data_IF_031646995314
#
_entry.id   IF_031646995314
#
_cell.length_a   1.000
_cell.length_b   1.000
_cell.length_c   1.000
_cell.angle_alpha   90.00
_cell.angle_beta   90.00
_cell.angle_gamma   90.00
#
_symmetry.space_group_name_H-M   'P 1'
#
loop_
_entity.id
_entity.type
_entity.pdbx_description
1 polymer ?
#
# COMPACT_ATOMS: atom_id res chain seq x y z
N UNK A 1 -17.05 38.34 17.86
CA UNK A 1 -17.37 36.79 18.57
C UNK A 1 -16.68 35.57 17.58
N UNK A 2 -16.07 34.96 18.30
CA UNK A 2 -15.61 33.71 17.29
C UNK A 2 -16.57 32.46 17.93
N UNK A 3 -16.68 31.54 17.52
CA UNK A 3 -17.89 30.49 17.56
C UNK A 3 -16.53 29.69 18.10
N UNK A 4 -16.72 28.97 18.88
CA UNK A 4 -16.07 27.67 19.20
C UNK A 4 -16.36 26.43 17.99
N UNK A 5 -15.47 25.98 17.48
CA UNK A 5 -15.47 25.01 16.46
C UNK A 5 -15.07 23.86 17.21
N UNK A 6 -14.43 23.51 18.64
CA UNK A 6 -13.57 22.59 18.72
C UNK A 6 -14.23 22.37 20.62
N UNK A 7 -15.12 21.10 20.31
CA UNK A 7 -15.33 20.03 21.21
C UNK A 7 -16.49 19.37 20.81
N UNK A 8 -16.03 18.41 19.94
CA UNK A 8 -17.07 17.13 19.16
C UNK A 8 -17.29 16.25 20.62
N UNK A 9 -18.11 15.87 20.91
CA UNK A 9 -18.82 14.97 21.98
C UNK A 9 -17.99 13.76 22.32
N UNK A 10 -16.94 13.47 23.19
CA UNK A 10 -15.62 12.44 23.04
C UNK A 10 -16.82 10.57 23.06
N UNK A 11 -17.81 11.26 23.50
CA UNK A 11 -19.10 9.65 22.96
C UNK A 11 -19.27 9.96 21.84
N UNK A 12 -19.46 11.26 21.00
CA UNK A 12 -19.93 10.88 19.45
C UNK A 12 -18.54 10.12 18.62
N UNK A 13 -17.37 10.87 19.05
CA UNK A 13 -16.06 10.11 18.35
C UNK A 13 -16.06 8.62 18.98
N UNK A 14 -16.48 8.19 20.51
CA UNK A 14 -16.61 6.95 20.36
C UNK A 14 -17.64 5.96 19.77
N UNK A 15 -19.00 6.70 19.13
CA UNK A 15 -19.82 5.68 18.82
C UNK A 15 -19.20 5.64 17.26
N UNK A 16 -18.39 6.69 16.10
CA UNK A 16 -18.22 6.69 14.86
C UNK A 16 -16.96 5.42 15.07
N UNK A 17 -16.06 5.58 16.09
CA UNK A 17 -15.24 4.69 15.93
C UNK A 17 -15.42 3.26 16.16
N UNK A 18 -16.61 3.01 17.36
CA UNK A 18 -17.03 1.73 17.13
C UNK A 18 -17.74 1.13 15.98
N UNK A 19 -18.87 2.20 15.19
CA UNK A 19 -19.67 1.37 14.10
C UNK A 19 -18.18 1.33 13.10
N UNK A 20 -17.14 2.01 12.87
CA UNK A 20 -15.79 1.86 12.07
C UNK A 20 -15.41 0.47 12.37
N UNK A 21 -14.54 0.28 13.83
CA UNK A 21 -14.44 -0.93 14.43
C UNK A 21 -15.75 -2.27 13.87
N UNK A 22 -16.86 -2.17 14.15
CA UNK A 22 -17.73 -3.11 13.72
C UNK A 22 -17.79 -3.59 12.32
N UNK A 23 -17.53 -2.77 11.17
CA UNK A 23 -17.45 -2.95 9.65
C UNK A 23 -16.14 -2.87 9.00
N UNK A 24 -14.93 -2.05 9.36
CA UNK A 24 -13.75 -2.14 8.46
C UNK A 24 -13.61 -3.91 8.18
N UNK A 25 -13.27 -4.92 8.65
CA UNK A 25 -13.41 -5.97 8.66
C UNK A 25 -14.08 -6.65 7.52
N UNK A 26 -16.02 -6.56 7.63
CA UNK A 26 -16.48 -6.77 6.72
C UNK A 26 -16.35 -6.12 4.96
N UNK A 27 -16.18 -4.65 5.24
CA UNK A 27 -16.05 -3.55 4.43
C UNK A 27 -14.25 -4.31 3.60
N UNK A 28 -13.38 -4.57 4.35
CA UNK A 28 -12.37 -4.84 3.23
C UNK A 28 -12.23 -6.43 2.70
N UNK A 29 -13.08 -7.53 3.32
CA UNK A 29 -13.83 -8.53 2.74
C UNK A 29 -14.26 -8.21 1.51
N UNK A 30 -15.26 -7.55 1.62
CA UNK A 30 -16.02 -7.58 0.09
C UNK A 30 -15.49 -6.58 -0.84
N UNK A 31 -14.70 -5.55 -0.50
CA UNK A 31 -13.86 -4.57 -1.34
C UNK A 31 -12.39 -5.71 -2.20
N UNK A 32 -11.95 -6.83 -1.21
CA UNK A 32 -11.21 -7.47 -1.87
C UNK A 32 -11.70 -8.84 -2.93
N UNK A 33 -13.15 -8.98 -2.80
CA UNK A 33 -13.68 -9.69 -3.32
C UNK A 33 -13.85 -8.72 -5.09
N UNK A 34 -14.38 -7.73 -4.84
CA UNK A 34 -14.64 -7.24 -5.92
C UNK A 34 -13.62 -5.85 -6.23
N UNK A 35 -12.25 -6.10 -6.04
CA UNK A 35 -11.13 -5.19 -6.30
C UNK A 35 -10.67 -4.88 -7.56
N UNK A 36 -10.69 -6.27 -8.20
CA UNK A 36 -10.00 -6.35 -10.12
C UNK A 36 -11.20 -5.59 -10.64
N UNK A 37 -12.18 -6.47 -10.87
CA UNK A 37 -13.29 -5.68 -11.40
C UNK A 37 -13.22 -4.04 -11.19
N UNK A 38 -13.58 -3.84 -10.32
CA UNK A 38 -13.40 -2.11 -10.19
C UNK A 38 -12.23 -1.48 -10.65
N UNK A 39 -11.46 -2.22 -10.21
CA UNK A 39 -9.39 -1.21 -10.85
C UNK A 39 -9.87 -1.57 -12.10
N UNK A 40 -10.12 -2.29 -12.66
CA UNK A 40 -10.20 -2.45 -14.11
C UNK A 40 -11.28 -1.36 -14.91
N UNK A 41 -12.73 -1.46 -14.18
CA UNK A 41 -13.40 -0.33 -14.62
C UNK A 41 -13.22 0.86 -14.65
N UNK A 42 -12.47 1.58 -13.22
CA UNK A 42 -11.95 2.61 -13.04
C UNK A 42 -10.73 3.11 -14.28
N UNK A 43 -9.66 1.95 -14.35
CA UNK A 43 -8.80 2.60 -15.43
C UNK A 43 -9.18 2.68 -16.45
N UNK A 44 -10.42 2.22 -17.68
CA UNK A 44 -10.79 2.60 -18.36
C UNK A 44 -11.55 3.52 -18.93
N UNK A 45 -11.98 3.72 -17.58
CA UNK A 45 -12.90 5.21 -17.33
C UNK A 45 -12.00 6.52 -17.38
N UNK A 46 -10.59 6.06 -16.68
CA UNK A 46 -9.61 6.80 -16.36
C UNK A 46 -8.56 7.37 -17.46
N UNK A 47 -8.94 6.28 -19.13
CA UNK A 47 -8.23 6.30 -20.06
C UNK A 47 -9.43 7.43 -21.12
N UNK A 48 -10.64 7.13 -21.09
CA UNK A 48 -11.66 7.91 -21.14
C UNK A 48 -11.02 9.44 -20.98
N UNK A 49 -10.93 9.47 -19.81
CA UNK A 49 -10.44 11.10 -19.27
C UNK A 49 -9.06 11.51 -20.17
N UNK A 50 -8.42 10.60 -20.64
CA UNK A 50 -6.60 10.48 -21.08
C UNK A 50 -7.02 11.54 -22.51
N UNK A 51 -7.91 10.25 -23.60
CA UNK A 51 -8.20 10.70 -24.63
C UNK A 51 -8.89 11.82 -25.23
N UNK A 52 -9.84 12.23 -24.13
CA UNK A 52 -10.67 13.80 -24.09
C UNK A 52 -9.53 14.95 -23.57
N UNK A 53 -8.94 14.90 -22.61
CA UNK A 53 -7.76 15.78 -22.03
C UNK A 53 -6.89 16.12 -23.40
N UNK A 54 -6.72 14.31 -24.27
CA UNK A 54 -5.35 15.15 -25.37
C UNK A 54 -6.25 15.50 -26.81
N UNK A 55 -7.22 15.15 -26.77
CA UNK A 55 -8.44 16.33 -27.66
C UNK A 55 -8.54 17.26 -27.55
N UNK A 56 -8.81 17.95 -25.76
CA UNK A 56 -8.74 18.81 -25.31
C UNK A 56 -7.18 20.02 -26.37
N UNK A 57 -5.92 19.17 -26.02
CA UNK A 57 -4.31 19.63 -26.38
C UNK A 57 -4.28 19.90 -27.89
N UNK A 58 -4.91 18.73 -28.41
CA UNK A 58 -4.94 19.01 -29.74
C UNK A 58 -5.20 20.09 -30.65
N UNK A 59 -6.82 20.63 -29.88
CA UNK A 59 -7.45 21.71 -30.24
C UNK A 59 -6.93 22.76 -29.73
N UNK A 60 -6.20 23.25 -28.90
CA UNK A 60 -4.87 24.24 -28.35
C UNK A 60 -6.08 24.65 -27.45
N UNK A 61 -6.68 24.17 -26.95
CA UNK A 61 -7.84 24.57 -25.70
C UNK A 61 -7.56 24.57 -24.69
N UNK A 62 -6.60 23.60 -24.23
CA UNK A 62 -6.01 23.06 -23.11
C UNK A 62 -3.96 23.13 -23.05
N UNK A 63 -3.64 23.93 -22.55
CA UNK A 63 -1.79 23.61 -22.75
C UNK A 63 -1.61 22.46 -21.79
N UNK A 64 -0.36 21.97 -21.57
CA UNK A 64 0.24 21.13 -20.67
C UNK A 64 -0.68 21.12 -19.55
N UNK A 65 -0.90 20.00 -18.77
CA UNK A 65 -1.46 19.51 -17.23
C UNK A 65 -0.15 19.35 -16.37
N UNK A 66 -0.70 20.01 -15.31
CA UNK A 66 -0.24 19.57 -14.07
C UNK A 66 -0.62 18.77 -13.26
N UNK A 67 -2.46 18.71 -13.01
CA UNK A 67 -2.87 18.52 -11.94
C UNK A 67 -3.74 17.16 -12.56
N UNK A 68 -4.50 16.04 -12.32
CA UNK A 68 -5.32 15.17 -12.20
C UNK A 68 -6.08 15.57 -10.71
N UNK A 69 -6.94 16.09 -10.40
CA UNK A 69 -7.73 16.03 -8.96
C UNK A 69 -8.79 15.42 -8.69
N UNK A 70 -9.17 14.37 -7.87
CA UNK A 70 -10.43 13.90 -7.51
C UNK A 70 -10.81 14.30 -6.34
N UNK A 71 -12.21 14.99 -6.67
CA UNK A 71 -12.28 15.64 -5.28
C UNK A 71 -14.25 14.98 -4.65
N UNK A 72 -14.04 14.84 -3.95
CA UNK A 72 -15.34 14.27 -3.17
C UNK A 72 -16.16 15.83 -2.67
N UNK A 73 -17.15 15.51 -3.23
CA UNK A 73 -18.58 16.33 -3.28
C UNK A 73 -19.26 16.50 -2.06
N UNK A 74 -18.79 16.05 -1.07
CA UNK A 74 -19.72 15.99 0.61
C UNK A 74 -21.44 16.26 0.17
N UNK A 75 -21.74 17.45 -0.35
CA UNK A 75 -22.92 17.70 -0.88
C UNK A 75 -23.67 16.89 -1.50
N UNK A 76 -23.16 16.34 -2.58
CA UNK A 76 -23.90 15.14 -3.92
C UNK A 76 -23.88 13.48 -2.46
N UNK A 77 -23.19 13.85 -1.99
CA UNK A 77 -23.04 12.33 -0.72
C UNK A 77 -24.08 12.38 0.15
N UNK A 78 -24.91 13.18 0.89
CA UNK A 78 -25.71 13.73 1.27
C UNK A 78 -26.94 13.32 0.46
N UNK A 79 -26.97 13.72 -1.04
CA UNK A 79 -27.95 13.86 -1.82
C UNK A 79 -28.24 12.27 -1.98
N UNK A 80 -27.29 11.14 -1.74
CA UNK A 80 -27.31 9.83 -2.00
C UNK A 80 -26.47 9.34 -3.67
N UNK A 81 -25.87 10.46 -4.21
CA UNK A 81 -25.31 10.79 -5.59
C UNK A 81 -23.61 10.58 -5.66
N UNK A 82 -23.06 9.67 -5.03
CA UNK A 82 -21.79 9.59 -4.45
C UNK A 82 -20.67 9.75 -6.04
N UNK A 83 -20.58 11.38 -6.22
CA UNK A 83 -19.65 11.43 -6.91
C UNK A 83 -18.64 12.41 -6.89
N UNK A 84 -17.39 11.91 -7.29
CA UNK A 84 -16.38 12.86 -7.29
C UNK A 84 -16.34 13.88 -8.52
N UNK A 85 -15.63 14.74 -8.16
CA UNK A 85 -15.70 16.15 -9.21
C UNK A 85 -13.80 15.55 -9.76
N UNK A 86 -13.82 15.54 -11.02
CA UNK A 86 -12.41 15.52 -11.62
C UNK A 86 -12.10 16.46 -12.36
N UNK A 87 -10.85 16.94 -11.91
CA UNK A 87 -10.29 18.25 -12.78
C UNK A 87 -8.78 17.96 -12.98
N UNK A 88 -9.00 17.93 -14.92
CA UNK A 88 -7.40 17.91 -14.83
C UNK A 88 -7.07 19.63 -15.59
N UNK A 89 -5.79 20.10 -14.42
CA UNK A 89 -5.52 22.03 -14.61
C UNK A 89 -3.96 21.80 -14.86
N UNK A 90 -4.05 22.95 -14.93
CA UNK A 90 -2.17 23.17 -15.43
C UNK A 90 -1.20 23.60 -13.92
N UNK A 91 -0.38 24.30 -14.18
CA UNK A 91 0.12 24.32 -13.18
C UNK A 91 -0.19 24.97 -12.18
N UNK A 92 -1.29 25.72 -11.94
CA UNK A 92 -2.10 26.87 -10.96
C UNK A 92 -2.88 25.79 -10.29
N UNK A 93 -2.70 24.00 -10.26
CA UNK A 93 -4.38 23.52 -9.87
C UNK A 93 -4.92 24.21 -9.91
N UNK A 94 -5.73 24.19 -8.22
CA UNK A 94 -7.03 25.32 -8.09
C UNK A 94 -7.55 26.13 -8.76
N UNK A 95 -6.08 27.02 -8.76
CA UNK A 95 -6.30 28.52 -9.50
C UNK A 95 -6.36 28.34 -11.18
N UNK A 96 -6.51 27.31 -11.84
CA UNK A 96 -6.56 27.03 -13.07
C UNK A 96 -8.36 28.00 -13.40
N UNK A 97 -7.88 29.67 -14.47
CA UNK A 97 -9.57 29.22 -15.24
C UNK A 97 -10.11 28.28 -16.03
N UNK A 98 -9.29 27.50 -16.17
CA UNK A 98 -10.28 26.75 -17.28
C UNK A 98 -9.59 24.91 -17.28
N UNK A 99 -9.86 24.34 -16.25
CA UNK A 99 -9.51 23.03 -15.97
C UNK A 99 -10.75 22.06 -16.77
N UNK A 100 -10.47 20.88 -17.27
CA UNK A 100 -11.30 20.68 -17.66
C UNK A 100 -11.78 19.26 -16.92
N UNK A 101 -13.00 19.19 -16.77
CA UNK A 101 -14.07 18.90 -15.44
C UNK A 101 -14.86 17.43 -16.12
N UNK A 102 -14.82 16.26 -15.27
CA UNK A 102 -15.40 15.32 -15.19
C UNK A 102 -16.41 15.45 -13.98
N UNK A 103 -17.11 13.96 -14.39
CA UNK A 103 -17.31 13.21 -13.36
C UNK A 103 -17.39 12.24 -13.11
N UNK A 104 -16.68 11.52 -11.83
CA UNK A 104 -16.50 9.80 -11.74
C UNK A 104 -17.49 9.79 -10.88
N UNK A 105 -18.57 8.71 -11.48
CA UNK A 105 -19.59 7.80 -10.62
C UNK A 105 -19.07 6.78 -9.54
N UNK A 106 -19.46 7.19 -8.46
CA UNK A 106 -18.79 6.02 -7.75
C UNK A 106 -19.97 5.32 -7.07
N UNK A 107 -20.63 4.88 -7.57
CA UNK A 107 -22.18 4.48 -6.78
C UNK A 107 -21.86 3.44 -6.25
N UNK A 108 -20.92 2.66 -6.53
CA UNK A 108 -20.28 1.04 -5.84
C UNK A 108 -20.11 1.49 -4.36
N UNK A 109 -19.33 2.51 -4.21
CA UNK A 109 -19.02 3.16 -2.64
C UNK A 109 -20.69 3.49 -1.52
N UNK A 110 -21.81 3.72 -2.56
CA UNK A 110 -22.82 3.87 -1.69
C UNK A 110 -23.29 2.66 -1.26
N UNK A 111 -23.02 1.16 -1.04
CA UNK A 111 -23.34 0.15 -0.49
C UNK A 111 -22.74 0.46 0.88
N UNK A 112 -21.31 0.83 0.81
CA UNK A 112 -20.98 1.27 2.12
C UNK A 112 -21.11 2.23 3.22
N UNK A 113 -21.86 3.46 2.44
CA UNK A 113 -22.73 4.72 2.78
C UNK A 113 -23.22 3.75 3.93
N UNK A 114 -24.67 3.35 3.13
CA UNK A 114 -26.16 2.82 3.56
C UNK A 114 -25.17 1.49 4.97
N UNK A 115 -24.43 0.73 4.72
CA UNK A 115 -23.85 0.20 5.53
C UNK A 115 -23.43 0.77 6.79
N UNK A 116 -22.44 1.60 7.08
CA UNK A 116 -22.26 2.71 7.69
C UNK A 116 -23.17 3.35 8.50
N UNK A 117 -24.46 3.71 7.70
CA UNK A 117 -25.37 4.36 8.54
C UNK A 117 -26.42 3.57 9.43
N UNK A 118 -26.60 2.44 8.97
CA UNK A 118 -26.95 1.09 9.45
C UNK A 118 -26.82 1.14 10.46
N UNK A 119 -25.30 1.03 10.79
CA UNK A 119 -24.31 0.75 11.87
C UNK A 119 -24.36 1.62 12.78
N UNK A 120 -23.76 2.99 12.79
CA UNK A 120 -24.09 4.22 13.17
C UNK A 120 -25.47 4.42 14.13
N UNK A 121 -26.22 3.76 13.63
CA UNK A 121 -28.27 4.20 13.75
C UNK A 121 -28.17 3.06 15.08
N UNK A 122 -27.62 2.04 14.66
CA UNK A 122 -27.68 0.55 15.90
C UNK A 122 -26.89 1.30 17.02
N UNK A 123 -25.71 1.74 17.02
CA UNK A 123 -24.65 2.47 18.03
C UNK A 123 -24.87 3.79 18.63
N UNK A 124 -25.82 4.51 18.26
CA UNK A 124 -26.63 5.80 18.56
C UNK A 124 -27.57 5.53 19.57
N UNK A 125 -28.72 3.96 19.11
CA UNK A 125 -29.37 3.67 19.81
C UNK A 125 -29.26 3.14 21.16
N UNK A 126 -27.71 1.96 21.21
CA UNK A 126 -27.48 0.79 22.57
C UNK A 126 -27.01 2.39 23.05
N UNK A 127 -26.64 3.54 23.03
CA UNK A 127 -26.33 4.58 23.85
C UNK A 127 -27.24 5.41 24.70
N UNK A 128 -28.34 5.21 23.64
CA UNK A 128 -29.96 6.10 24.11
C UNK A 128 -29.19 7.42 23.87
N UNK A 129 -28.89 7.58 22.76
CA UNK A 129 -28.23 9.03 22.08
C UNK A 129 -29.82 8.94 21.60
N UNK A 130 -30.00 10.83 21.59
CA UNK A 130 -31.08 11.14 20.60
C UNK A 130 -30.35 12.52 19.91
N UNK A 131 -30.02 11.91 18.53
CA UNK A 131 -29.85 13.14 17.34
C UNK A 131 -30.68 13.26 16.61
N UNK A 132 -30.76 15.08 16.65
CA UNK A 132 -31.89 15.63 15.40
C UNK A 132 -31.27 15.32 13.54
N UNK A 133 -32.10 15.56 12.99
CA UNK A 133 -31.66 15.18 11.73
C UNK A 133 -30.46 16.36 11.41
N UNK A 134 -30.59 17.21 11.57
CA UNK A 134 -29.26 18.20 11.06
C UNK A 134 -27.90 17.30 11.97
N UNK A 135 -28.04 16.61 12.99
CA UNK A 135 -27.52 16.57 14.10
C UNK A 135 -26.72 14.96 13.22
N UNK A 136 -27.48 14.11 12.97
CA UNK A 136 -27.29 12.81 11.62
C UNK A 136 -26.55 13.51 10.46
N UNK A 137 -26.53 14.70 9.51
CA UNK A 137 -25.67 14.78 8.61
C UNK A 137 -24.32 15.01 8.98
N UNK A 138 -24.72 15.43 10.31
CA UNK A 138 -23.37 16.21 10.70
C UNK A 138 -22.23 14.75 10.94
N UNK A 139 -22.98 14.11 11.66
CA UNK A 139 -22.09 12.66 11.80
C UNK A 139 -21.64 11.64 10.73
N UNK A 140 -22.87 11.69 9.72
CA UNK A 140 -22.58 10.79 8.76
C UNK A 140 -21.49 11.34 7.53
N UNK A 141 -21.09 13.10 7.40
CA UNK A 141 -20.39 13.57 6.91
C UNK A 141 -19.01 12.98 7.39
N UNK A 142 -18.76 13.17 8.73
CA UNK A 142 -17.90 13.07 9.36
C UNK A 142 -17.34 11.14 9.68
N UNK A 143 -18.39 10.19 9.17
CA UNK A 143 -17.81 9.51 8.92
C UNK A 143 -17.31 8.68 7.41
N UNK A 144 -17.73 9.98 6.57
CA UNK A 144 -17.61 9.60 5.17
C UNK A 144 -15.83 9.37 5.02
N UNK A 145 -15.54 9.83 5.46
CA UNK A 145 -13.76 9.97 5.37
C UNK A 145 -13.29 8.36 5.60
N UNK A 146 -14.00 7.51 6.10
CA UNK A 146 -13.76 6.16 6.10
C UNK A 146 -13.97 5.43 4.54
N UNK A 147 -14.99 5.74 4.22
CA UNK A 147 -15.25 5.53 2.74
C UNK A 147 -14.20 6.52 1.91
N UNK A 148 -14.14 7.79 2.34
CA UNK A 148 -13.03 8.18 1.51
C UNK A 148 -11.80 7.91 1.13
N UNK A 149 -11.34 7.04 2.45
CA UNK A 149 -9.81 5.88 2.72
C UNK A 149 -10.26 4.75 2.08
N UNK A 150 -11.19 4.14 1.54
CA UNK A 150 -11.11 3.38 0.46
C UNK A 150 -11.21 3.57 -1.00
N UNK A 151 -11.69 5.06 -1.38
CA UNK A 151 -11.15 5.27 -2.64
C UNK A 151 -9.89 5.58 -2.82
N UNK A 152 -9.23 6.35 -2.21
CA UNK A 152 -7.76 7.05 -2.10
C UNK A 152 -6.86 5.49 -1.97
N UNK A 153 -7.20 4.29 -1.43
CA UNK A 153 -6.70 2.99 -1.40
C UNK A 153 -6.93 2.40 -2.54
N UNK A 154 -8.21 2.46 -3.15
CA UNK A 154 -8.63 2.04 -4.76
C UNK A 154 -7.97 2.92 -5.96
N UNK A 155 -7.45 4.14 -5.74
CA UNK A 155 -7.22 5.20 -6.40
C UNK A 155 -5.93 4.90 -6.53
N UNK A 156 -4.62 4.32 -5.98
CA UNK A 156 -3.74 4.47 -5.89
C UNK A 156 -3.07 3.08 -6.44
N UNK A 157 -3.60 1.90 -6.67
CA UNK A 157 -4.31 0.27 -7.34
C UNK A 157 -4.35 1.09 -8.67
N UNK A 158 -5.61 1.67 -9.01
CA UNK A 158 -6.36 2.10 -10.23
C UNK A 158 -5.15 3.07 -10.69
N UNK A 159 -4.15 4.11 -10.38
CA UNK A 159 -3.50 4.97 -11.00
C UNK A 159 -2.05 3.80 -11.40
N UNK A 160 -1.85 3.28 -10.66
CA UNK A 160 -0.23 2.38 -10.85
C UNK A 160 -0.80 1.42 -12.27
N UNK A 161 -1.64 0.63 -12.61
CA UNK A 161 -1.79 0.32 -14.01
C UNK A 161 -2.43 1.51 -14.75
N UNK A 162 -3.12 2.47 -14.36
CA UNK A 162 -3.66 3.57 -15.47
C UNK A 162 -2.16 4.61 -16.13
N UNK A 163 -1.39 4.80 -15.27
CA UNK A 163 -0.26 5.60 -15.99
C UNK A 163 1.07 4.61 -16.73
N UNK A 164 0.47 3.44 -16.98
CA UNK A 164 1.21 2.23 -18.03
C UNK A 164 0.44 2.70 -19.28
N UNK A 165 -0.95 3.08 -19.28
CA UNK A 165 -1.36 3.32 -20.61
C UNK A 165 -0.54 4.27 -21.59
N UNK A 166 -1.12 3.85 -22.93
CA UNK A 166 -0.58 4.65 -24.21
C UNK A 166 -1.54 6.17 -24.13
N UNK A 167 -2.35 6.09 -24.13
CA UNK A 167 -3.24 7.05 -23.82
C UNK A 167 -2.71 8.29 -23.14
N UNK A 168 -2.28 7.89 -21.65
CA UNK A 168 -1.46 8.69 -20.47
C UNK A 168 -0.23 8.80 -21.10
N UNK A 169 0.53 8.08 -21.47
CA UNK A 169 1.30 8.63 -21.83
C UNK A 169 2.31 9.57 -23.22
N UNK A 170 0.38 9.84 -23.82
CA UNK A 170 0.75 10.82 -25.34
C UNK A 170 0.19 11.89 -23.83
N UNK A 171 -0.11 12.06 -22.95
CA UNK A 171 -0.62 13.66 -23.13
C UNK A 171 0.18 14.61 -22.43
N UNK A 172 0.31 16.22 -23.03
CA UNK A 172 1.42 16.69 -22.40
C UNK A 172 1.40 17.35 -21.22
N UNK A 173 2.15 17.27 -20.12
CA UNK A 173 2.16 17.13 -19.33
C UNK A 173 3.49 18.08 -18.56
N UNK A 174 3.13 19.08 -17.27
CA UNK A 174 3.95 20.09 -16.90
C UNK A 174 4.95 19.19 -16.16
N UNK A 175 6.22 19.49 -16.28
CA UNK A 175 7.96 18.88 -15.68
C UNK A 175 7.20 18.48 -14.22
N UNK A 176 6.82 19.06 -13.44
CA UNK A 176 5.79 18.44 -12.08
C UNK A 176 4.83 18.23 -12.91
N UNK A 177 4.23 16.76 -12.38
CA UNK A 177 2.74 16.55 -12.67
C UNK A 177 2.27 14.99 -11.37
N UNK A 178 0.93 15.72 -10.76
CA UNK A 178 0.25 14.95 -9.99
C UNK A 178 -1.11 14.79 -9.86
N UNK A 179 -1.25 13.64 -8.89
CA UNK A 179 -3.08 12.97 -9.34
C UNK A 179 -2.95 13.21 -7.93
N UNK A 180 -4.26 13.53 -7.70
CA UNK A 180 -4.98 13.97 -6.09
C UNK A 180 -5.95 13.18 -5.96
N UNK A 181 -6.27 12.84 -4.58
CA UNK A 181 -7.47 12.44 -4.37
C UNK A 181 -7.64 12.59 -2.90
N UNK A 182 -8.97 13.58 -2.96
CA UNK A 182 -9.48 13.98 -1.33
C UNK A 182 -10.38 14.63 -1.61
N UNK A 183 -11.01 15.53 -0.87
CA UNK A 183 -12.24 16.48 -0.54
C UNK A 183 -12.05 17.71 -1.29
N UNK A 184 -12.65 18.13 -1.91
CA UNK A 184 -13.26 19.11 -2.86
C UNK A 184 -12.91 20.74 -1.87
N UNK A 185 -11.92 21.31 -2.21
CA UNK A 185 -11.33 22.60 -1.55
C UNK A 185 -10.95 22.30 0.21
N UNK A 186 -10.70 20.98 0.33
CA UNK A 186 -9.87 20.63 1.42
C UNK A 186 -9.09 19.70 1.43
N UNK A 187 -8.43 18.94 2.56
CA UNK A 187 -7.36 17.70 2.54
C UNK A 187 -7.68 16.94 1.25
N UNK A 188 -6.32 16.71 0.86
CA UNK A 188 -5.82 15.79 -0.54
C UNK A 188 -4.85 14.86 -0.57
N UNK A 189 -4.75 14.22 -0.68
CA UNK A 189 -3.45 13.25 -0.64
C UNK A 189 -2.84 13.02 -2.07
N UNK A 190 -1.56 12.98 -2.48
CA UNK A 190 -1.09 12.65 -3.57
C UNK A 190 -1.23 10.66 -3.57
N UNK A 191 -1.99 10.56 -4.70
CA UNK A 191 -1.54 9.44 -5.18
C UNK A 191 -0.85 8.55 -6.08
N UNK A 192 0.34 9.74 -7.09
CA UNK A 192 0.79 9.93 -7.95
C UNK A 192 1.16 10.69 -8.28
N UNK A 193 2.60 10.75 -8.46
CA UNK A 193 3.77 12.33 -8.97
C UNK A 193 4.57 11.97 -9.56
N UNK A 194 4.84 12.71 -10.67
CA UNK A 194 6.23 12.75 -11.39
C UNK A 194 6.49 14.00 -11.66
N UNK A 195 7.95 14.07 -11.24
CA UNK A 195 9.04 15.45 -11.18
C UNK A 195 9.76 14.93 -12.37
N UNK A 196 10.15 15.39 -13.76
CA UNK A 196 10.90 15.73 -15.06
C UNK A 196 11.32 16.46 -14.56
N UNK A 197 11.96 17.52 -13.74
CA UNK A 197 12.85 18.40 -13.30
C UNK A 197 14.42 17.66 -12.88
N UNK A 198 15.61 17.67 -13.72
CA UNK A 198 16.31 17.09 -13.44
C UNK A 198 17.00 18.15 -11.69
N UNK A 199 16.43 17.24 -10.56
CA UNK A 199 16.67 17.61 -9.04
C UNK A 199 17.86 17.50 -9.29
N UNK A 200 19.30 18.30 -9.14
CA UNK A 200 20.45 18.02 -8.94
C UNK A 200 20.82 16.81 -7.63
N UNK A 201 21.04 16.00 -8.28
CA UNK A 201 21.25 14.15 -7.04
C UNK A 201 22.61 15.36 -5.54
N UNK A 202 22.97 15.86 -5.38
CA UNK A 202 23.62 16.57 -4.12
C UNK A 202 22.09 17.34 -3.32
N UNK A 203 21.42 17.76 -3.99
CA UNK A 203 19.91 18.46 -3.00
C UNK A 203 19.24 17.34 -2.34
N UNK A 204 18.69 16.27 -3.52
CA UNK A 204 18.64 15.01 -2.72
C UNK A 204 18.95 14.51 -1.34
N UNK A 205 20.39 14.38 -1.94
CA UNK A 205 21.33 13.73 -0.57
C UNK A 205 21.52 14.47 0.29
N UNK A 206 21.25 16.16 0.33
CA UNK A 206 21.40 16.53 1.39
C UNK A 206 20.54 16.46 2.45
N UNK A 207 19.23 16.80 1.55
CA UNK A 207 17.55 16.53 2.13
C UNK A 207 17.81 14.71 3.35
N UNK A 208 18.55 13.99 2.74
CA UNK A 208 18.04 12.76 3.03
C UNK A 208 19.19 12.45 4.35
N UNK A 209 20.17 13.20 4.18
CA UNK A 209 21.56 12.97 5.25
C UNK A 209 21.01 13.62 6.45
N UNK A 210 20.43 15.02 6.08
CA UNK A 210 19.81 15.97 7.23
C UNK A 210 18.69 15.68 7.64
N UNK A 211 17.74 14.46 7.33
CA UNK A 211 16.91 14.07 7.76
C UNK A 211 15.72 15.34 7.47
N UNK A 212 15.71 16.13 6.66
CA UNK A 212 14.55 16.76 6.78
C UNK A 212 12.76 16.16 6.98
N UNK A 213 12.43 16.16 7.75
CA UNK A 213 10.76 15.64 8.04
C UNK A 213 9.74 16.22 7.07
N UNK A 214 9.69 15.17 6.35
CA UNK A 214 8.42 14.90 5.56
C UNK A 214 8.90 15.47 3.82
N UNK A 215 10.18 16.02 3.67
CA UNK A 215 10.64 16.23 2.38
C UNK A 215 11.09 15.00 1.64
N UNK A 216 10.19 14.05 1.80
CA UNK A 216 10.75 12.48 1.01
C UNK A 216 9.53 11.94 0.90
N UNK A 217 8.60 11.99 1.55
CA UNK A 217 7.23 11.47 1.27
C UNK A 217 6.22 11.81 0.22
N UNK A 218 5.95 10.78 -0.33
CA UNK A 218 4.93 11.06 -1.67
C UNK A 218 6.00 11.81 -2.63
N UNK A 219 7.05 11.91 -3.02
CA UNK A 219 7.86 11.89 -3.77
C UNK A 219 8.18 11.37 -4.80
N UNK A 220 8.86 12.03 -6.12
CA UNK A 220 9.43 10.98 -7.26
C UNK A 220 10.39 11.38 -7.60
N UNK A 221 11.30 10.26 -7.34
CA UNK A 221 12.92 10.81 -7.06
C UNK A 221 13.51 9.15 -8.30
N UNK A 222 14.23 10.17 -9.47
CA UNK A 222 14.71 9.44 -10.34
C UNK A 222 16.18 9.61 -10.79
N UNK A 223 16.83 8.31 -11.01
CA UNK A 223 18.38 8.45 -11.57
C UNK A 223 19.16 9.22 -10.72
N UNK A 224 19.05 8.68 -9.33
CA UNK A 224 19.96 9.25 -8.29
C UNK A 224 20.92 8.02 -7.38
N UNK A 225 22.05 8.19 -7.16
CA UNK A 225 22.96 7.49 -6.53
C UNK A 225 23.52 7.81 -4.79
N UNK A 226 22.79 6.85 -4.68
CA UNK A 226 23.07 6.83 -3.04
C UNK A 226 23.53 5.73 -2.30
N UNK A 227 24.33 5.23 -3.06
CA UNK A 227 25.17 3.65 -2.57
C UNK A 227 26.06 4.18 -1.14
N UNK A 228 25.84 3.15 -0.36
CA UNK A 228 26.53 2.75 1.15
C UNK A 228 26.40 4.20 1.93
N UNK A 229 24.65 4.34 1.81
CA UNK A 229 24.19 6.38 2.63
C UNK A 229 23.38 5.14 3.61
N UNK A 230 23.68 5.79 5.16
CA UNK A 230 22.43 5.23 5.83
C UNK A 230 21.08 6.19 5.98
N UNK A 231 20.25 5.72 5.76
CA UNK A 231 18.88 6.53 5.52
C UNK A 231 17.96 5.75 6.32
N UNK A 232 18.34 5.07 7.84
CA UNK A 232 17.52 4.61 8.90
C UNK A 232 16.81 5.58 9.53
N UNK A 233 15.03 4.85 9.84
CA UNK A 233 14.05 5.76 10.32
C UNK A 233 13.66 6.53 9.52
N UNK A 234 13.55 6.78 7.92
CA UNK A 234 13.37 7.98 7.40
C UNK A 234 11.76 7.15 6.98
N UNK A 235 10.73 8.19 6.69
CA UNK A 235 9.60 8.06 6.23
C UNK A 235 9.13 8.22 4.65
N UNK A 236 9.56 7.15 4.02
CA UNK A 236 9.29 6.84 2.49
C UNK A 236 7.95 6.86 2.00
N UNK A 237 6.85 6.64 2.69
CA UNK A 237 5.47 6.40 2.57
C UNK A 237 5.39 7.07 0.82
N UNK A 238 4.59 6.43 -0.05
CA UNK A 238 3.82 6.68 -1.02
C UNK A 238 5.18 7.30 -2.14
N UNK A 239 6.35 7.26 -2.00
CA UNK A 239 7.52 7.85 -3.01
C UNK A 239 8.00 7.01 -3.78
N UNK A 240 7.79 6.95 -5.14
CA UNK A 240 8.87 6.59 -6.26
C UNK A 240 9.68 6.73 -6.78
N UNK A 241 10.86 5.41 -6.42
CA UNK A 241 12.11 5.50 -6.83
C UNK A 241 12.36 4.72 -8.43
N UNK A 242 12.91 5.58 -9.35
CA UNK A 242 13.20 5.00 -10.52
C UNK A 242 14.52 5.03 -10.98
N UNK A 243 15.18 4.75 -11.05
CA UNK A 243 16.55 3.92 -11.83
C UNK A 243 17.54 4.47 -10.44
N UNK A 244 17.11 4.12 -9.47
CA UNK A 244 18.00 4.40 -8.13
C UNK A 244 18.94 3.54 -8.02
N UNK A 245 20.34 4.11 -7.74
CA UNK A 245 21.20 3.31 -6.81
C UNK A 245 21.64 3.20 -5.57
N UNK A 246 21.17 2.57 -4.78
CA UNK A 246 21.29 2.57 -3.41
C UNK A 246 21.88 0.99 -3.37
N UNK A 247 22.74 0.97 -3.36
CA UNK A 247 23.71 -0.63 -3.36
C UNK A 247 24.29 -0.35 -2.14
N UNK A 248 24.22 -1.41 -1.26
CA UNK A 248 25.01 -1.00 0.57
C UNK A 248 24.43 -0.20 1.29
N UNK A 249 23.46 0.08 0.94
CA UNK A 249 22.42 1.09 2.08
C UNK A 249 22.05 0.80 2.87
N UNK A 250 22.18 1.64 3.80
CA UNK A 250 20.87 0.62 5.38
C UNK A 250 20.04 1.87 5.23
N UNK A 251 18.70 1.15 5.35
CA UNK A 251 17.27 1.96 5.47
C UNK A 251 16.67 0.74 6.36
N UNK A 252 17.53 0.74 7.73
CA UNK A 252 16.74 0.53 8.88
C UNK A 252 15.37 0.77 9.60
N UNK A 253 14.61 -0.30 9.70
CA UNK A 253 13.33 0.60 10.40
C UNK A 253 12.42 1.60 9.45
N UNK A 254 12.58 1.68 8.42
CA UNK A 254 12.18 2.80 7.86
C UNK A 254 10.73 2.40 7.72
N UNK A 255 9.55 3.67 6.57
CA UNK A 255 8.61 3.26 6.29
C UNK A 255 8.10 3.42 5.17
N UNK A 256 8.32 2.29 4.43
CA UNK A 256 8.15 2.32 2.89
C UNK A 256 6.81 2.11 2.72
N UNK A 257 5.69 2.15 3.25
CA UNK A 257 4.38 1.82 2.67
C UNK A 257 4.26 2.18 1.67
N UNK A 258 3.51 1.22 0.33
CA UNK A 258 3.56 1.82 -0.74
C UNK A 258 4.44 2.36 -1.84
N UNK A 259 5.49 2.40 -1.34
CA UNK A 259 6.62 2.92 -2.35
C UNK A 259 6.69 1.84 -3.37
N UNK A 260 6.91 2.45 -4.57
CA UNK A 260 7.41 2.02 -5.72
C UNK A 260 8.35 2.38 -6.30
N UNK A 261 9.82 1.06 -6.76
CA UNK A 261 10.80 1.32 -6.91
C UNK A 261 11.13 0.35 -8.52
N UNK A 262 11.19 1.14 -9.43
CA UNK A 262 11.42 0.60 -10.70
C UNK A 262 13.03 0.99 -11.37
N UNK A 263 13.12 -0.04 -11.75
CA UNK A 263 14.75 -0.41 -12.66
C UNK A 263 15.60 0.02 -11.83
N UNK A 264 15.47 0.02 -10.35
CA UNK A 264 16.31 -0.17 -9.03
C UNK A 264 17.57 -1.21 -9.11
N UNK A 265 18.77 -0.33 -8.44
CA UNK A 265 19.60 -1.12 -8.04
C UNK A 265 20.41 -1.24 -6.17
N UNK A 266 19.74 -2.21 -5.80
CA UNK A 266 19.70 -2.39 -4.03
C UNK A 266 20.70 -3.47 -3.78
N UNK A 267 21.50 -3.53 -4.56
CA UNK A 267 22.16 -5.35 -4.35
C UNK A 267 22.85 -5.30 -2.80
N UNK A 268 22.67 -5.67 -1.77
CA UNK A 268 23.21 -5.45 -0.74
C UNK A 268 22.42 -4.23 0.61
N UNK A 269 21.21 -3.67 -0.11
CA UNK A 269 20.39 -3.63 1.10
C UNK A 269 20.15 -3.92 2.31
N UNK A 270 20.10 -3.60 3.21
CA UNK A 270 19.92 -3.26 4.65
C UNK A 270 18.36 -2.57 5.20
N UNK A 271 17.09 -3.61 4.69
CA UNK A 271 16.50 -3.00 5.46
C UNK A 271 15.16 -3.63 6.53
N UNK A 272 16.18 -4.06 7.79
CA UNK A 272 15.93 -4.83 8.55
C UNK A 272 14.60 -4.42 9.23
N UNK A 273 13.77 -4.50 9.85
CA UNK A 273 12.16 -4.10 10.57
C UNK A 273 11.84 -3.23 10.09
N UNK A 274 11.76 -2.59 8.54
CA UNK A 274 11.17 -1.73 7.95
C UNK A 274 9.82 -2.13 7.63
N UNK A 275 8.73 -1.22 7.41
CA UNK A 275 7.39 -1.60 6.92
C UNK A 275 7.44 -1.58 5.83
N UNK A 276 7.28 -2.27 5.01
CA UNK A 276 6.74 -2.93 3.66
C UNK A 276 5.42 -2.60 2.84
N UNK A 277 4.66 -2.86 3.72
CA UNK A 277 3.37 -2.68 3.40
C UNK A 277 2.65 -1.86 1.95
N UNK A 278 2.27 -3.00 0.83
CA UNK A 278 2.00 -2.63 -0.54
C UNK A 278 2.99 -1.88 -1.24
N UNK A 279 4.57 -2.35 -0.80
CA UNK A 279 5.54 -1.84 -1.38
C UNK A 279 6.20 -2.69 -2.94
N UNK A 280 6.60 -1.71 -3.89
CA UNK A 280 6.62 -2.82 -5.16
C UNK A 280 8.18 -2.75 -5.38
N UNK A 281 8.61 -3.72 -5.23
CA UNK A 281 10.08 -3.84 -6.00
C UNK A 281 10.44 -4.59 -7.23
N UNK A 282 9.06 -4.67 -7.97
CA UNK A 282 9.38 -6.04 -9.14
C UNK A 282 10.67 -5.33 -9.88
N UNK A 283 11.10 -6.01 -10.51
CA UNK A 283 11.83 -6.15 -11.58
C UNK A 283 13.33 -5.20 -11.21
N UNK A 284 13.37 -4.80 -9.64
CA UNK A 284 14.72 -4.65 -8.94
C UNK A 284 15.88 -5.73 -8.95
N UNK A 285 17.03 -5.26 -9.39
CA UNK A 285 17.97 -5.56 -8.42
C UNK A 285 18.28 -5.54 -7.09
N UNK A 286 18.19 -6.94 -6.10
CA UNK A 286 18.30 -6.82 -4.52
C UNK A 286 19.03 -8.13 -4.59
N UNK A 287 20.24 -8.22 -4.72
CA UNK A 287 21.38 -9.52 -4.47
C UNK A 287 21.80 -9.10 -3.23
N UNK A 288 21.71 -10.65 -2.19
CA UNK A 288 22.20 -10.47 -0.96
C UNK A 288 21.27 -8.96 -0.08
N UNK A 289 20.32 -8.47 -0.30
CA UNK A 289 19.31 -7.52 0.33
C UNK A 289 19.01 -8.37 1.94
N UNK A 290 19.30 -7.58 2.88
CA UNK A 290 19.03 -8.37 3.97
C UNK A 290 17.33 -7.44 4.47
N UNK A 291 16.22 -8.46 4.65
CA UNK A 291 15.21 -8.02 4.69
C UNK A 291 14.54 -8.64 5.97
N UNK A 292 15.68 -9.26 6.72
CA UNK A 292 15.10 -9.81 8.08
C UNK A 292 14.03 -8.97 9.09
N UNK A 293 13.07 -9.59 9.51
CA UNK A 293 11.87 -8.94 10.21
C UNK A 293 11.34 -7.92 9.49
N UNK A 294 11.64 -7.91 8.29
CA UNK A 294 10.17 -6.96 7.78
C UNK A 294 8.68 -6.97 8.12
N UNK A 295 7.87 -5.98 7.70
CA UNK A 295 6.40 -5.99 8.16
C UNK A 295 6.23 -5.44 6.94
N UNK A 296 5.62 -7.28 6.11
CA UNK A 296 5.08 -6.27 4.55
C UNK A 296 3.70 -7.46 4.32
N UNK A 297 3.13 -7.61 5.43
CA UNK A 297 1.89 -8.53 5.36
C UNK A 297 0.98 -7.78 4.39
N UNK A 298 0.26 -8.65 3.66
CA UNK A 298 -1.24 -8.27 2.61
C UNK A 298 -2.24 -8.65 3.57
N UNK A 299 -3.07 -7.96 3.66
CA UNK A 299 -4.63 -8.20 4.81
C UNK A 299 -4.83 -7.50 5.81
N UNK A 300 -6.01 -7.66 6.54
CA UNK A 300 -6.26 -6.79 7.38
C UNK A 300 -5.49 -7.24 8.63
N UNK A 301 -4.66 -6.18 9.94
CA UNK A 301 -4.30 -6.82 10.89
C UNK A 301 -5.23 -6.68 11.42
N UNK A 302 -5.07 -8.17 12.90
CA UNK A 302 -5.84 -8.29 13.72
C UNK A 302 -5.62 -7.36 14.82
N UNK A 303 -4.25 -7.19 14.68
CA UNK A 303 -3.62 -6.42 15.78
C UNK A 303 -3.98 -4.77 15.52
N UNK A 304 -4.58 -4.61 16.13
CA UNK A 304 -5.36 -2.76 16.66
C UNK A 304 -4.92 -1.85 16.49
N UNK A 305 -3.26 -2.32 16.31
CA UNK A 305 -2.59 -0.73 16.84
C UNK A 305 -2.04 0.17 15.47
N UNK A 306 -2.21 -0.58 14.78
CA UNK A 306 -1.71 0.81 13.12
C UNK A 306 -3.63 1.83 13.06
N UNK A 307 -3.74 3.07 13.99
CA UNK A 307 -4.99 3.50 14.07
C UNK A 307 -4.65 4.30 12.96
N UNK A 308 -3.68 4.02 11.85
CA UNK A 308 -4.11 4.89 10.85
C UNK A 308 -3.75 4.07 9.29
N UNK A 309 -4.12 2.53 9.48
CA UNK A 309 -4.22 2.14 8.20
C UNK A 309 -5.54 2.19 7.59
N UNK A 310 -5.44 2.44 6.26
CA UNK A 310 -6.94 2.42 4.99
C UNK A 310 -7.15 0.28 5.03
N UNK A 311 -8.22 0.33 5.02
CA UNK A 311 -8.52 -1.10 4.66
C UNK A 311 -7.35 -1.83 3.74
N UNK A 312 -6.55 -2.74 4.29
CA UNK A 312 -6.01 -3.95 3.38
C UNK A 312 -4.86 -3.46 2.73
N UNK A 313 -3.69 -3.46 2.84
CA UNK A 313 -2.73 -3.71 1.91
C UNK A 313 -2.38 -4.78 0.86
N UNK A 314 -1.81 -4.29 0.10
CA UNK A 314 -1.47 -5.11 -0.76
C UNK A 314 -0.57 -6.26 -0.20
N UNK A 315 0.42 -7.14 -0.50
CA UNK A 315 1.54 -7.36 -0.32
C UNK A 315 2.79 -7.13 -0.78
N UNK A 316 3.75 -7.10 -0.24
CA UNK A 316 4.86 -6.50 -1.04
C UNK A 316 5.01 -7.16 -2.57
N UNK A 317 5.09 -6.73 -3.69
CA UNK A 317 5.71 -7.02 -5.36
C UNK A 317 7.26 -7.12 -5.12
N UNK A 318 7.40 -8.53 -5.29
CA UNK A 318 8.99 -9.02 -5.71
C UNK A 318 9.03 -9.01 -7.17
N UNK A 319 7.67 -9.65 -7.95
CA UNK A 319 7.82 -9.99 -9.46
C UNK A 319 8.95 -9.64 -10.02
N UNK A 320 9.43 -10.54 -10.40
CA UNK A 320 11.09 -10.71 -11.32
C UNK A 320 12.04 -9.79 -10.50
N UNK A 321 11.97 -10.01 -9.34
CA UNK A 321 13.11 -9.27 -8.80
C UNK A 321 14.42 -10.32 -8.98
N UNK A 322 15.47 -9.49 -8.56
CA UNK A 322 16.55 -10.36 -8.59
C UNK A 322 16.89 -10.64 -6.66
N UNK A 323 16.77 -11.34 -5.93
CA UNK A 323 17.00 -12.07 -4.56
C UNK A 323 18.17 -12.61 -4.00
N UNK A 324 18.78 -13.25 -5.41
CA UNK A 324 19.95 -14.27 -4.92
C UNK A 324 20.38 -14.13 -3.42
N UNK A 325 20.82 -14.75 -3.04
CA UNK A 325 21.18 -15.19 -1.82
C UNK A 325 20.82 -14.07 -0.61
N UNK A 326 19.54 -13.12 -1.02
CA UNK A 326 18.81 -12.23 0.45
C UNK A 326 18.27 -13.21 1.00
N UNK A 327 17.85 -12.15 2.53
CA UNK A 327 17.56 -12.64 3.63
C UNK A 327 16.50 -12.43 3.61
N UNK A 328 15.62 -13.06 4.74
CA UNK A 328 14.17 -12.31 4.95
C UNK A 328 14.27 -13.30 6.15
N UNK A 329 15.14 -13.77 7.84
CA UNK A 329 14.54 -14.58 8.78
C UNK A 329 13.37 -13.75 9.10
N UNK A 330 12.62 -14.27 9.38
CA UNK A 330 11.79 -14.07 10.59
C UNK A 330 10.64 -12.96 10.14
N UNK A 331 10.81 -12.72 8.39
CA UNK A 331 9.87 -11.63 8.05
C UNK A 331 8.64 -11.56 7.77
N UNK A 332 7.62 -10.84 7.94
CA UNK A 332 6.14 -11.26 7.71
C UNK A 332 5.81 -10.75 6.78
N UNK A 333 5.66 -11.28 5.57
CA UNK A 333 5.37 -11.19 4.46
C UNK A 333 3.69 -12.29 3.67
N UNK A 334 3.10 -11.95 4.57
CA UNK A 334 2.11 -12.74 4.17
C UNK A 334 1.43 -12.17 2.60
N UNK A 335 0.59 -13.16 2.05
CA UNK A 335 0.52 -12.55 0.02
C UNK A 335 1.15 -11.67 -0.47
N UNK A 336 2.64 -11.98 0.33
CA UNK A 336 3.58 -11.26 -1.02
C UNK A 336 3.54 -11.89 -2.18
N UNK A 337 4.00 -11.32 -3.33
CA UNK A 337 4.55 -11.59 -4.33
C UNK A 337 5.79 -11.74 -5.16
N UNK A 338 6.17 -13.14 -5.20
CA UNK A 338 7.33 -13.37 -5.45
C UNK A 338 7.30 -14.12 -7.18
N UNK A 339 6.62 -13.90 -8.15
CA UNK A 339 6.44 -14.29 -9.08
C UNK A 339 7.67 -14.25 -10.17
N UNK A 340 7.99 -15.25 -10.89
CA UNK A 340 8.88 -15.26 -11.95
C UNK A 340 10.43 -14.47 -10.72
N UNK A 341 10.36 -14.17 -9.89
CA UNK A 341 11.77 -13.75 -9.13
C UNK A 341 12.59 -14.74 -8.80
N UNK A 342 14.03 -14.33 -8.47
CA UNK A 342 15.36 -15.19 -8.65
C UNK A 342 15.90 -14.99 -7.39
N UNK A 343 15.43 -15.97 -6.12
CA UNK A 343 15.65 -16.25 -4.93
C UNK A 343 16.74 -17.38 -5.03
N UNK A 344 17.81 -17.87 -5.81
CA UNK A 344 18.54 -18.72 -5.67
C UNK A 344 19.28 -18.55 -4.41
N UNK A 345 19.35 -19.82 -3.10
CA UNK A 345 19.96 -19.32 -2.20
C UNK A 345 20.06 -18.46 -1.26
N UNK A 346 18.66 -18.03 -1.51
CA UNK A 346 17.87 -17.40 -0.59
C UNK A 346 17.44 -17.71 0.98
N UNK A 347 17.62 -17.19 1.86
CA UNK A 347 17.38 -17.65 3.59
C UNK A 347 15.61 -16.38 4.32
N UNK A 348 14.63 -17.92 4.14
CA UNK A 348 13.41 -17.70 4.04
C UNK A 348 13.44 -17.72 5.81
N UNK A 349 14.16 -18.58 6.62
CA UNK A 349 13.68 -18.78 7.74
C UNK A 349 13.34 -18.11 8.69
N UNK A 350 11.92 -19.05 9.50
CA UNK A 350 11.38 -18.69 10.06
C UNK A 350 10.45 -17.40 9.50
N UNK A 351 10.28 -17.63 8.31
CA UNK A 351 9.40 -16.15 7.60
C UNK A 351 7.69 -16.66 7.57
N UNK A 352 6.98 -15.51 7.92
CA UNK A 352 5.76 -15.86 7.42
C UNK A 352 5.33 -15.45 6.07
N UNK A 353 5.50 -16.27 4.93
CA UNK A 353 4.85 -16.37 3.65
C UNK A 353 3.47 -16.89 3.35
N UNK A 354 2.62 -16.92 4.43
CA UNK A 354 1.17 -17.22 4.03
C UNK A 354 0.28 -16.33 2.91
N UNK A 355 -0.22 -17.70 2.27
CA UNK A 355 -0.64 -16.93 0.89
C UNK A 355 0.03 -16.59 -0.23
N UNK A 356 1.50 -16.66 0.17
CA UNK A 356 2.45 -15.66 -0.82
C UNK A 356 2.67 -16.60 -2.24
N UNK A 357 3.11 -15.72 -3.76
CA UNK A 357 2.96 -16.38 -4.53
C UNK A 357 4.66 -16.67 -5.09
N UNK A 358 4.64 -17.74 -5.12
CA UNK A 358 5.84 -17.97 -5.88
C UNK A 358 6.13 -18.67 -7.38
N UNK A 359 4.81 -18.31 -7.95
CA UNK A 359 4.90 -18.75 -9.35
C UNK A 359 5.93 -18.81 -10.31
N UNK A 360 6.46 -19.39 -10.95
CA UNK A 360 7.30 -19.68 -12.00
C UNK A 360 8.71 -18.80 -10.94
N UNK A 361 9.19 -18.55 -9.75
CA UNK A 361 9.99 -18.58 -9.35
C UNK A 361 11.39 -19.29 -9.28
N UNK A 362 12.16 -18.73 -8.97
CA UNK A 362 13.72 -19.72 -8.83
C UNK A 362 13.87 -19.77 -7.41
N UNK A 363 13.50 -20.94 -6.80
CA UNK A 363 13.96 -20.91 -5.12
C UNK A 363 15.36 -21.87 -5.22
N UNK A 364 16.14 -22.20 -6.25
CA UNK A 364 16.45 -23.51 -5.78
C UNK A 364 17.89 -23.04 -4.80
N UNK A 365 18.37 -24.21 -4.02
CA UNK A 365 19.41 -23.84 -3.28
C UNK A 365 18.38 -22.91 -1.57
N UNK A 366 17.26 -22.61 -1.81
CA UNK A 366 16.79 -21.35 -0.70
C UNK A 366 16.48 -22.10 0.56
N UNK A 367 16.48 -21.84 1.56
CA UNK A 367 16.28 -22.04 2.89
C UNK A 367 14.59 -21.55 3.53
N UNK A 368 13.57 -22.42 4.09
CA UNK A 368 12.88 -22.49 4.55
C UNK A 368 12.15 -23.08 5.78
N UNK A 369 13.46 -23.17 6.40
CA UNK A 369 13.46 -23.45 7.63
C UNK A 369 12.67 -23.15 8.81
N UNK A 370 11.19 -23.59 9.41
CA UNK A 370 10.60 -22.99 10.27
C UNK A 370 9.71 -21.97 9.60
N UNK A 371 9.51 -21.82 8.20
CA UNK A 371 8.60 -21.02 7.49
C UNK A 371 7.66 -21.29 7.24
N UNK A 372 6.75 -20.35 7.62
CA UNK A 372 5.05 -20.69 7.44
C UNK A 372 4.48 -20.80 5.65
N UNK A 373 3.99 -21.73 5.33
CA UNK A 373 3.45 -21.56 3.77
C UNK A 373 2.54 -22.03 3.44
N UNK A 374 1.37 -21.65 4.32
CA UNK A 374 0.14 -22.18 4.24
C UNK A 374 -0.58 -21.71 3.40
N UNK A 375 -1.23 -21.97 1.79
CA UNK A 375 -1.69 -21.39 1.23
C UNK A 375 -0.79 -20.95 0.21
N UNK A 376 0.82 -20.71 0.84
CA UNK A 376 1.25 -20.18 -0.74
C UNK A 376 1.74 -21.22 -1.91
N UNK A 377 1.90 -20.06 -2.94
CA UNK A 377 2.23 -21.27 -4.50
C UNK A 377 3.11 -21.20 -5.22
N UNK A 378 3.61 -22.02 -4.88
CA UNK A 378 5.04 -22.76 -5.53
C UNK A 378 5.17 -23.22 -7.06
N UNK A 379 3.44 -23.16 -7.81
CA UNK A 379 3.43 -23.60 -9.11
C UNK A 379 4.10 -23.47 -10.12
N UNK A 380 4.92 -23.98 -11.03
CA UNK A 380 6.00 -24.08 -12.12
C UNK A 380 7.26 -22.96 -11.21
N UNK A 381 7.60 -23.30 -9.91
CA UNK A 381 8.63 -22.76 -9.32
C UNK A 381 9.77 -23.85 -9.41
N UNK A 382 11.03 -23.61 -9.83
CA UNK A 382 12.05 -24.39 -9.46
C UNK A 382 12.84 -24.61 -8.01
N UNK A 383 12.45 -25.60 -7.01
CA UNK A 383 12.55 -26.11 -5.90
C UNK A 383 14.45 -26.84 -5.60
N UNK A 384 14.61 -26.77 -7.01
CA UNK A 384 15.64 -27.92 -6.72
C UNK A 384 16.85 -27.45 -5.37
N UNK A 385 17.07 -28.78 -4.52
CA UNK A 385 17.87 -28.39 -3.02
C UNK A 385 16.98 -27.99 -1.95
N UNK A 386 16.07 -27.50 -2.49
CA UNK A 386 15.18 -26.86 -0.92
C UNK A 386 15.07 -28.40 -0.51
N UNK A 387 15.00 -28.50 1.47
CA UNK A 387 14.02 -29.43 2.17
C UNK A 387 12.96 -28.52 2.16
N UNK A 388 12.02 -29.23 2.18
CA UNK A 388 10.49 -29.08 2.96
C UNK A 388 10.25 -29.88 4.14
N UNK A 389 9.95 -29.50 4.93
CA UNK A 389 8.81 -30.38 6.03
C UNK A 389 7.62 -30.82 5.37
N UNK A 390 7.11 -32.28 5.80
CA UNK A 390 5.60 -32.41 5.46
C UNK A 390 4.88 -31.67 6.04
N UNK A 391 4.45 -30.67 7.12
CA UNK A 391 3.64 -29.69 7.29
C UNK A 391 3.54 -28.61 5.74
N UNK A 392 5.08 -28.24 5.45
CA UNK A 392 5.18 -27.00 4.65
C UNK A 392 4.29 -27.97 3.19
N UNK A 393 4.84 -28.97 2.48
CA UNK A 393 4.52 -29.86 1.56
C UNK A 393 2.82 -29.44 1.45
N UNK A 394 2.06 -30.18 2.32
CA UNK A 394 0.21 -30.22 2.55
C UNK A 394 -0.18 -28.88 2.88
N UNK A 395 0.72 -27.79 2.95
CA UNK A 395 0.09 -26.26 3.25
C UNK A 395 0.22 -25.96 2.54
N UNK A 396 1.21 -26.29 1.27
CA UNK A 396 1.57 -25.07 0.04
C UNK A 396 0.97 -25.70 -1.14
N UNK A 397 0.15 -25.18 -2.43
CA UNK A 397 0.41 -25.33 -3.66
C UNK A 397 1.67 -25.41 -4.63
N UNK A 398 1.63 -26.80 -5.06
CA UNK A 398 2.75 -27.16 -6.10
C UNK A 398 3.98 -27.76 -5.82
N UNK A 399 3.65 -28.06 -4.53
CA UNK A 399 5.16 -28.82 -3.44
C UNK A 399 4.66 -30.36 -3.94
N UNK A 400 4.01 -31.24 -4.01
CA UNK A 400 3.38 -32.41 -4.32
C UNK A 400 4.68 -33.47 -4.83
N UNK A 401 5.63 -33.07 -5.65
CA UNK A 401 6.51 -33.46 -6.09
C UNK A 401 8.10 -33.30 -5.25
N UNK A 402 8.29 -32.37 -4.40
CA UNK A 402 9.18 -31.76 -3.54
C UNK A 402 9.64 -32.81 -2.57
N UNK A 403 11.41 -32.46 -2.68
CA UNK A 403 12.30 -33.87 -1.90
C UNK A 403 11.20 -33.18 -0.50
N UNK A 404 11.60 -34.72 0.61
CA UNK A 404 11.23 -34.33 1.70
C UNK A 404 12.64 -34.00 2.34
N UNK A 405 12.71 -33.75 3.73
CA UNK A 405 13.66 -33.88 4.91
C UNK A 405 13.14 -35.42 5.56
N UNK A 406 14.12 -36.15 4.45
CA UNK A 406 14.18 -37.39 5.12
C UNK A 406 15.08 -37.35 6.49
N UNK A 407 14.17 -38.14 7.98
CA UNK A 407 14.76 -38.19 9.43
C UNK A 407 16.49 -38.83 9.05
N UNK A 408 16.86 -38.08 9.09
CA UNK A 408 18.25 -37.70 10.47
C UNK A 408 17.94 -37.79 11.43
N UNK A 409 18.16 -38.70 11.87
CA UNK A 409 17.34 -38.78 13.41
C UNK A 409 17.95 -37.69 14.37
N UNK A 410 16.47 -36.87 14.30
CA UNK A 410 16.74 -35.57 15.68
C UNK A 410 16.14 -36.64 17.23
N UNK A 411 16.90 -36.85 17.56
CA UNK A 411 16.44 -37.29 19.08
C UNK A 411 15.68 -35.79 19.57
N UNK A 412 14.36 -35.81 19.96
CA UNK A 412 13.62 -34.99 20.40
C UNK A 412 14.64 -34.53 21.69
N UNK A 413 14.63 -33.49 22.18
CA UNK A 413 15.27 -32.38 23.30
C UNK A 413 14.45 -32.51 24.00
N UNK A 414 14.69 -33.43 25.01
CA UNK A 414 13.69 -33.49 26.11
C UNK A 414 13.04 -32.32 26.90
N UNK A 415 11.74 -31.68 26.29
CA UNK A 415 11.18 -30.84 26.90
C UNK A 415 10.80 -30.68 28.57
N UNK A 416 12.02 -29.91 28.81
CA UNK A 416 12.48 -29.58 30.50
C UNK A 416 11.38 -28.39 30.56
N UNK A 417 10.03 -28.76 31.74
CA UNK A 417 9.14 -28.12 32.30
C UNK A 417 9.23 -26.95 32.56
N UNK A 418 9.91 -25.99 31.30
CA UNK A 418 10.68 -23.93 32.07
C UNK A 418 9.16 -23.42 30.82
N UNK A 419 7.94 -24.15 29.40
CA UNK A 419 7.68 -23.12 28.67
C UNK A 419 6.29 -23.19 28.92
N UNK A 420 6.05 -23.43 30.03
CA UNK A 420 4.47 -22.95 30.46
C UNK A 420 4.51 -21.50 30.94
N UNK A 421 5.57 -20.76 31.47
CA UNK A 421 5.25 -19.66 32.31
C UNK A 421 5.76 -17.74 31.22
N UNK A 422 5.74 -18.04 30.00
CA UNK A 422 5.87 -16.80 29.03
C UNK A 422 4.53 -16.02 28.76
N UNK A 423 3.61 -16.75 29.17
CA UNK A 423 2.22 -16.17 28.42
C UNK A 423 1.74 -14.81 29.43
N UNK A 424 2.69 -14.37 30.54
CA UNK A 424 2.00 -13.69 31.96
C UNK A 424 3.08 -12.65 31.80
N UNK A 425 3.68 -12.19 31.11
CA UNK A 425 4.13 -10.57 31.50
C UNK A 425 4.34 -10.01 29.89
N UNK A 426 2.81 -8.90 30.33
CA UNK A 426 2.25 -7.95 29.26
C UNK A 426 2.96 -6.85 30.38
N UNK A 427 4.26 -6.52 30.31
CA UNK A 427 4.43 -4.73 31.39
C UNK A 427 5.70 -4.53 30.34
N UNK A 428 5.89 -3.72 29.04
CA UNK A 428 6.30 -2.71 28.35
C UNK A 428 5.77 -1.45 28.12
N UNK A 429 5.36 -0.90 28.77
CA UNK A 429 4.64 0.69 28.82
C UNK A 429 4.61 1.81 29.91
N UNK A 430 5.64 1.99 29.84
CA UNK A 430 5.88 3.37 30.75
C UNK A 430 6.59 4.49 29.69
#
# INVERSE_FOLDING_TARGET
MKRPIDELDPQRQAILNQAWFLIRRDWAMKFKMTQEQRIQACVEEFRGYCRDIRQEQLQGRKGKIGYITYSMLRTTWLEERPVYLVEAANALWVLDPEPIRFEWDTNWTYSYWTDLQQKLRREVEKQHVSLPELGWEQVMLEAAVHIHVLVVNMMRLVIKKAVCLPEFQKLEREETFEIRVGEYMDHTVSVYKEDRRVMEANEIRSWLEEQEEHAYSYQALEKIQLSDGDYSQLDFRYTAFRQIEMEHSRLYGCVLVGTVWQESQLNGIDLRYSLLHGADFSGCSMKGAILDVVMGNAGYGSDASLDWEPLGFAGVDFTGASLQGAHFQDAQLRGAVFQEALLQRAFLNGADLTDACFAGADVSDASFKGACLIGADFTDANVQGVIFTDAQRRGAIGLEWATLETSLSYKEPSVSAQARDAVSKREWLH
#
